data_IF_875106061948
#
_entry.id   IF_875106061948
#
_cell.length_a   1.000
_cell.length_b   1.000
_cell.length_c   1.000
_cell.angle_alpha   90.00
_cell.angle_beta   90.00
_cell.angle_gamma   90.00
#
_symmetry.space_group_name_H-M   'P 1'
#
loop_
_entity.id
_entity.type
_entity.pdbx_description
1 polymer ?
#
# COMPACT_ATOMS: atom_id res chain seq x y z
N UNK A 1 0.87 -6.63 -16.31
CA UNK A 1 -0.06 -7.63 -16.29
C UNK A 1 -0.88 -7.00 -17.32
N UNK A 2 -1.32 -5.62 -17.63
CA UNK A 2 -2.34 -4.83 -17.80
C UNK A 2 -1.77 -4.52 -19.16
N UNK A 3 -0.04 -4.02 -19.32
CA UNK A 3 0.05 -4.03 -21.32
C UNK A 3 0.38 -4.88 -21.61
N UNK A 4 0.61 -6.09 -21.04
CA UNK A 4 0.42 -7.93 -21.73
C UNK A 4 -0.74 -7.81 -22.45
N UNK A 5 -2.19 -7.61 -21.71
CA UNK A 5 -3.31 -7.67 -22.43
C UNK A 5 -3.95 -6.21 -23.50
N UNK A 6 -3.18 -5.30 -23.39
CA UNK A 6 -2.71 -4.29 -24.19
C UNK A 6 -4.28 -4.01 -25.08
N UNK A 7 -5.30 -4.18 -24.46
CA UNK A 7 -6.59 -3.74 -24.89
C UNK A 7 -6.56 -2.13 -24.41
N UNK A 8 -7.55 -1.26 -24.94
CA UNK A 8 -7.72 -0.18 -24.48
C UNK A 8 -8.50 0.20 -23.09
N UNK A 9 -9.30 -0.73 -23.32
CA UNK A 9 -9.80 -1.31 -21.36
C UNK A 9 -9.04 -1.30 -20.59
N UNK A 10 -7.32 -2.48 -20.78
CA UNK A 10 -6.58 -2.72 -20.09
C UNK A 10 -5.98 -1.39 -19.57
N UNK A 11 -5.42 -0.51 -20.71
CA UNK A 11 -4.47 -0.01 -20.34
C UNK A 11 -5.32 1.47 -19.35
N UNK A 12 -6.47 1.52 -19.67
CA UNK A 12 -7.16 2.38 -19.19
C UNK A 12 -7.37 2.24 -17.73
N UNK A 13 -7.14 1.09 -17.10
CA UNK A 13 -6.97 0.81 -16.06
C UNK A 13 -5.88 0.95 -14.70
N UNK A 14 -4.56 1.48 -15.70
CA UNK A 14 -3.06 1.21 -15.28
C UNK A 14 -3.29 2.65 -14.07
N UNK A 15 -2.60 2.11 -13.06
CA UNK A 15 -2.64 2.83 -11.92
C UNK A 15 -3.88 3.05 -10.96
N UNK A 16 -5.02 2.37 -11.30
CA UNK A 16 -6.05 2.38 -10.26
C UNK A 16 -6.29 1.48 -9.64
N UNK A 17 -5.67 -0.06 -9.77
CA UNK A 17 -5.32 -1.03 -8.73
C UNK A 17 -5.65 -0.95 -7.54
N UNK A 18 -4.14 -0.34 -6.90
CA UNK A 18 -3.59 0.31 -5.74
C UNK A 18 -4.78 0.64 -4.86
N UNK A 19 -5.10 1.76 -5.24
CA UNK A 19 -6.44 2.92 -4.50
C UNK A 19 -7.59 2.14 -4.73
N UNK A 20 -7.84 1.63 -5.66
CA UNK A 20 -9.52 0.93 -5.51
C UNK A 20 -9.31 -0.08 -4.52
N UNK A 21 -8.17 -1.30 -4.70
CA UNK A 21 -8.26 -2.09 -3.22
C UNK A 21 -8.24 -1.60 -1.66
N UNK A 22 -7.12 -0.12 -1.88
CA UNK A 22 -7.03 0.41 -0.50
C UNK A 22 -8.36 0.54 0.02
N UNK A 23 -9.38 1.61 -0.47
CA UNK A 23 -10.78 1.73 -0.73
C UNK A 23 -11.83 0.60 -0.22
N UNK A 24 -11.56 -0.38 -0.87
CA UNK A 24 -12.32 -1.76 -0.54
C UNK A 24 -11.61 -2.32 1.05
N UNK A 25 -10.24 -1.85 0.99
CA UNK A 25 -9.83 -2.36 2.49
C UNK A 25 -10.29 -1.60 3.28
N UNK A 26 -10.67 -0.44 3.32
CA UNK A 26 -10.84 0.69 4.06
C UNK A 26 -12.61 0.07 4.72
N UNK A 27 -13.45 -0.27 3.05
CA UNK A 27 -14.73 -0.56 3.65
C UNK A 27 -14.78 -1.33 4.70
N UNK A 28 -14.17 -2.68 4.55
CA UNK A 28 -14.04 -3.46 5.43
C UNK A 28 -13.86 -3.42 6.69
N UNK A 29 -12.60 -2.87 6.95
CA UNK A 29 -12.20 -2.22 7.96
C UNK A 29 -13.38 -1.59 8.87
N UNK A 30 -14.09 -0.84 8.61
CA UNK A 30 -15.20 0.28 8.67
C UNK A 30 -16.62 -0.94 9.03
N UNK A 31 -16.66 -2.29 8.54
CA UNK A 31 -17.23 -3.11 8.32
C UNK A 31 -16.79 -4.08 10.08
N UNK A 32 -15.38 -4.52 9.53
CA UNK A 32 -15.09 -4.92 10.93
C UNK A 32 -15.17 -4.36 12.62
N UNK A 33 -15.29 -3.26 12.34
CA UNK A 33 -15.07 -2.59 13.15
C UNK A 33 -16.06 -1.61 13.58
N UNK A 34 -17.64 -2.26 13.57
CA UNK A 34 -18.64 -1.54 13.65
C UNK A 34 -19.72 -2.94 14.39
N UNK A 35 -20.69 -2.66 14.88
CA UNK A 35 -22.06 -3.48 14.97
C UNK A 35 -21.92 -3.62 16.32
N UNK A 36 -22.94 -5.10 17.03
CA UNK A 36 -22.87 -5.03 18.31
C UNK A 36 -22.03 -5.88 19.12
N UNK A 37 -21.07 -6.72 18.02
CA UNK A 37 -19.43 -7.26 18.61
C UNK A 37 -18.68 -6.29 19.43
N UNK A 38 -18.18 -5.68 18.19
CA UNK A 38 -17.04 -4.59 18.58
C UNK A 38 -17.36 -3.56 19.51
N UNK A 39 -18.73 -3.28 19.66
CA UNK A 39 -18.76 -2.03 20.58
C UNK A 39 -18.64 -2.66 21.59
N UNK A 40 -19.44 -4.20 22.30
CA UNK A 40 -19.21 -5.14 23.05
C UNK A 40 -17.70 -4.91 23.74
N UNK A 41 -16.84 -4.99 22.94
CA UNK A 41 -15.61 -4.82 22.81
C UNK A 41 -14.76 -3.59 22.94
N UNK A 42 -15.11 -2.72 22.61
CA UNK A 42 -14.89 -1.34 22.84
C UNK A 42 -15.46 -0.70 24.26
N UNK A 43 -16.65 -1.31 25.03
CA UNK A 43 -17.09 -0.87 26.12
C UNK A 43 -15.79 -1.44 27.10
N UNK A 44 -14.73 -2.27 26.89
CA UNK A 44 -13.75 -2.99 28.02
C UNK A 44 -12.49 -2.69 27.31
N UNK A 45 -12.34 -1.02 26.70
CA UNK A 45 -11.27 -0.40 26.09
C UNK A 45 -10.42 -1.10 25.14
N UNK A 46 -11.28 -2.14 24.58
CA UNK A 46 -10.72 -2.45 23.48
C UNK A 46 -10.18 -1.45 22.14
N UNK A 47 -9.24 -1.47 22.02
CA UNK A 47 -8.55 -0.09 20.92
C UNK A 47 -8.68 -0.96 19.17
N UNK A 48 -9.15 0.09 17.54
CA UNK A 48 -9.24 -0.58 16.84
C UNK A 48 -8.09 -0.55 16.44
N UNK A 49 -7.22 -1.82 15.29
CA UNK A 49 -6.22 -1.56 14.78
C UNK A 49 -6.22 -0.93 13.42
N UNK A 50 -5.66 -0.14 13.63
CA UNK A 50 -6.22 1.27 12.12
C UNK A 50 -5.32 0.70 11.45
N UNK A 51 -5.59 0.89 9.93
CA UNK A 51 -5.12 0.90 8.65
C UNK A 51 -3.55 1.32 8.48
N UNK A 52 -2.66 1.03 8.00
CA UNK A 52 -1.44 1.08 7.35
C UNK A 52 -1.08 1.52 5.92
N UNK A 53 -1.07 2.34 5.48
CA UNK A 53 -0.66 2.56 3.82
C UNK A 53 0.92 2.47 3.94
N UNK A 54 1.39 1.77 3.46
CA UNK A 54 3.20 1.70 3.27
C UNK A 54 3.31 1.31 1.65
N UNK A 55 4.32 1.67 1.21
CA UNK A 55 4.69 2.32 0.20
C UNK A 55 4.02 2.90 -1.19
N UNK A 56 4.09 4.39 0.01
CA UNK A 56 2.97 4.92 -0.99
C UNK A 56 3.53 5.98 -1.67
N UNK A 57 5.47 5.84 -2.04
CA UNK A 57 5.99 6.30 -3.04
C UNK A 57 5.29 6.62 -4.23
N UNK A 58 4.91 7.02 -4.81
CA UNK A 58 4.95 6.56 -6.54
C UNK A 58 6.04 6.03 -7.62
N UNK A 59 5.90 5.21 -8.18
CA UNK A 59 6.92 4.88 -8.97
C UNK A 59 7.48 5.07 -10.00
N UNK A 60 5.54 5.74 -10.50
CA UNK A 60 5.75 5.77 -12.19
C UNK A 60 5.57 7.19 -13.12
N UNK A 61 6.44 7.73 -13.04
CA UNK A 61 6.78 9.07 -13.19
C UNK A 61 5.82 9.64 -13.87
N UNK A 62 4.39 9.16 -14.92
CA UNK A 62 3.56 9.50 -15.08
C UNK A 62 2.40 9.61 -14.54
N UNK A 63 2.58 8.98 -12.89
CA UNK A 63 1.13 9.44 -11.72
C UNK A 63 1.70 10.68 -11.52
N UNK A 64 1.04 11.92 -10.71
CA UNK A 64 1.38 12.34 -9.72
C UNK A 64 2.34 12.10 -8.50
N UNK A 65 2.61 12.80 -8.25
CA UNK A 65 3.74 12.00 -7.00
C UNK A 65 3.27 11.70 -5.58
N UNK A 66 2.14 12.63 -5.57
CA UNK A 66 1.31 12.90 -4.63
C UNK A 66 0.27 11.57 -4.40
N UNK A 67 -0.21 10.96 -5.75
CA UNK A 67 -1.43 10.24 -5.81
C UNK A 67 -1.82 9.02 -4.97
N UNK A 68 -0.80 8.40 -4.19
CA UNK A 68 -1.31 7.25 -3.03
C UNK A 68 -1.89 8.18 -1.96
N UNK A 69 -1.02 9.49 -1.63
CA UNK A 69 -1.31 10.00 -0.35
C UNK A 69 -2.41 10.61 0.06
N UNK A 70 -3.00 11.68 -1.58
CA UNK A 70 -4.35 12.31 -1.93
C UNK A 70 -5.08 11.56 -1.58
N UNK A 71 -5.05 9.77 -2.18
CA UNK A 71 -6.36 9.58 -2.61
C UNK A 71 -6.75 8.22 -1.10
N UNK A 72 -5.63 8.36 -0.06
CA UNK A 72 -5.70 7.53 0.52
C UNK A 72 -6.27 8.16 2.53
N UNK A 73 -6.65 9.12 2.44
CA UNK A 73 -7.15 10.44 3.60
C UNK A 73 -8.19 9.89 4.45
N UNK A 74 -8.54 9.44 5.42
CA UNK A 74 -9.39 9.33 6.37
C UNK A 74 -9.36 8.82 7.90
N UNK A 75 -10.56 8.97 8.47
CA UNK A 75 -10.40 8.84 9.69
C UNK A 75 -10.12 7.29 10.52
N UNK A 76 -9.17 7.11 11.35
CA UNK A 76 -8.57 6.35 11.70
C UNK A 76 -7.60 5.24 11.22
N UNK A 77 -6.44 6.12 10.16
CA UNK A 77 -5.54 5.71 9.25
C UNK A 77 -4.18 5.93 9.41
N UNK A 78 -3.17 5.64 8.90
CA UNK A 78 -1.97 6.02 8.85
C UNK A 78 -1.38 5.77 7.59
N UNK A 79 -0.59 6.63 7.43
CA UNK A 79 0.18 6.29 5.86
C UNK A 79 1.48 6.58 6.45
N UNK A 80 2.65 5.81 6.08
CA UNK A 80 4.26 5.52 6.35
C UNK A 80 4.74 6.06 4.53
N UNK A 81 4.96 7.50 5.12
CA UNK A 81 5.86 8.52 3.60
C UNK A 81 7.21 8.01 3.32
N UNK A 82 7.99 7.65 2.49
CA UNK A 82 9.57 7.79 2.45
C UNK A 82 9.37 9.50 2.31
N UNK A 83 10.77 9.62 2.62
CA UNK A 83 11.06 10.98 2.63
C UNK A 83 10.73 12.35 1.41
N UNK A 84 10.61 11.48 0.26
CA UNK A 84 10.49 12.17 -1.05
C UNK A 84 9.06 12.19 -0.90
N UNK A 85 8.00 11.48 -0.95
CA UNK A 85 6.62 11.56 -0.59
C UNK A 85 6.22 12.57 0.14
N UNK A 86 6.42 12.68 1.63
CA UNK A 86 6.40 13.64 2.12
C UNK A 86 6.46 15.11 1.76
N UNK A 87 8.04 14.74 1.32
CA UNK A 87 8.06 16.59 0.70
C UNK A 87 7.13 16.86 -0.34
N UNK A 88 6.97 15.97 -1.37
CA UNK A 88 5.92 16.23 -2.24
C UNK A 88 4.93 16.71 -2.25
N UNK A 89 3.97 15.86 -1.00
CA UNK A 89 2.94 16.19 -0.32
C UNK A 89 2.83 17.72 -0.09
N UNK A 90 3.85 18.02 1.32
CA UNK A 90 4.13 19.21 1.73
C UNK A 90 4.10 20.54 0.93
N UNK A 91 4.78 19.90 -0.24
CA UNK A 91 4.52 21.47 -1.43
C UNK A 91 3.30 21.34 -2.53
N UNK A 92 2.24 20.56 -2.51
CA UNK A 92 1.59 20.46 -3.49
C UNK A 92 0.32 18.98 -3.42
N UNK A 93 0.93 18.48 -1.84
CA UNK A 93 -0.43 17.97 -1.74
C UNK A 93 -1.89 18.17 -1.82
N UNK A 94 -3.08 17.37 -2.10
CA UNK A 94 -3.95 17.92 -1.81
C UNK A 94 -5.05 17.10 -0.23
N UNK A 95 -5.18 18.21 0.41
CA UNK A 95 -5.77 17.58 1.77
C UNK A 95 -7.43 17.35 1.76
N UNK A 96 -7.96 15.95 1.58
CA UNK A 96 -9.53 16.03 1.48
C UNK A 96 -10.00 14.94 2.03
N UNK A 97 -10.75 13.96 2.76
CA UNK A 97 -11.30 12.99 2.89
C UNK A 97 -11.41 12.12 1.79
N UNK A 98 -10.70 11.32 1.08
CA UNK A 98 -10.60 10.86 0.22
C UNK A 98 -10.88 8.65 0.06
N UNK A 99 -10.49 7.94 1.15
CA UNK A 99 -10.38 7.03 1.16
C UNK A 99 -11.46 6.22 1.14
N UNK A 100 -12.69 7.01 1.94
CA UNK A 100 -14.01 6.47 2.04
C UNK A 100 -15.01 7.16 0.63
N UNK A 101 -14.49 7.81 0.08
CA UNK A 101 -15.14 8.55 -0.89
C UNK A 101 -15.02 7.93 -2.34
N UNK A 102 -16.37 8.04 -2.94
CA UNK A 102 -16.51 6.89 -4.47
C UNK A 102 -16.22 5.50 -4.55
N UNK A 103 -16.27 5.11 -2.91
CA UNK A 103 -15.74 3.54 -2.76
C UNK A 103 -16.63 2.47 -3.90
N UNK A 104 -17.96 2.81 -5.04
CA UNK A 104 -18.73 2.14 -5.68
C UNK A 104 -17.67 2.20 -7.33
N UNK A 105 -16.95 3.62 -7.24
CA UNK A 105 -15.90 3.61 -8.50
C UNK A 105 -14.75 2.32 -8.05
N UNK A 106 -14.31 2.38 -6.84
CA UNK A 106 -13.52 1.61 -6.13
C UNK A 106 -13.75 -0.27 -6.55
N UNK A 107 -14.67 -0.20 -6.31
CA UNK A 107 -15.17 -1.80 -6.90
C UNK A 107 -15.64 -2.18 -8.27
N UNK A 108 -15.82 -1.01 -8.81
CA UNK A 108 -16.12 -0.67 -10.52
C UNK A 108 -14.75 -1.07 -11.08
N UNK A 109 -13.37 -0.69 -10.52
CA UNK A 109 -12.23 -0.70 -11.36
C UNK A 109 -11.83 -2.10 -10.70
N UNK A 110 -12.04 -2.91 -9.28
CA UNK A 110 -11.88 -3.93 -8.74
C UNK A 110 -12.74 -5.37 -9.70
N UNK A 111 -13.64 -4.84 -10.21
CA UNK A 111 -14.51 -6.33 -11.15
C UNK A 111 -14.00 -5.64 -12.39
N UNK A 112 -13.76 -4.60 -12.65
CA UNK A 112 -13.34 -4.53 -14.30
C UNK A 112 -11.66 -4.94 -14.86
N UNK A 113 -11.23 -5.22 -13.54
CA UNK A 113 -9.61 -5.86 -13.64
C UNK A 113 -10.34 -7.78 -13.61
N UNK A 114 -10.79 -8.03 -12.47
CA UNK A 114 -11.42 -9.44 -12.76
C UNK A 114 -12.19 -9.92 -14.21
N UNK A 115 -12.70 -8.83 -14.95
CA UNK A 115 -13.24 -9.23 -16.18
C UNK A 115 -12.05 -9.45 -16.92
N UNK A 116 -10.58 -8.86 -17.25
CA UNK A 116 -9.94 -9.28 -17.73
C UNK A 116 -8.94 -9.82 -17.85
N UNK A 117 -9.31 -10.89 -16.86
CA UNK A 117 -8.81 -12.50 -16.23
C UNK A 117 -7.61 -11.71 -15.62
N UNK A 118 -7.88 -10.92 -14.46
CA UNK A 118 -7.14 -10.75 -13.33
C UNK A 118 -7.48 -11.21 -12.33
N UNK A 119 -6.64 -12.40 -11.37
CA UNK A 119 -7.17 -13.09 -10.49
C UNK A 119 -6.39 -12.23 -9.19
N UNK A 120 -7.51 -11.57 -8.21
CA UNK A 120 -6.33 -10.94 -7.54
C UNK A 120 -6.07 -11.83 -6.06
N UNK A 121 -6.52 -13.34 -6.27
CA UNK A 121 -5.66 -14.01 -5.15
C UNK A 121 -4.63 -14.45 -5.44
N UNK A 122 -4.46 -14.75 -6.85
CA UNK A 122 -2.64 -14.99 -7.42
C UNK A 122 -2.20 -13.64 -7.12
N UNK A 123 -2.54 -12.43 -7.59
CA UNK A 123 -1.94 -11.11 -7.62
C UNK A 123 -1.49 -10.91 -5.96
N UNK A 124 -2.67 -11.43 -5.19
CA UNK A 124 -2.05 -11.51 -3.77
C UNK A 124 -0.84 -11.99 -3.27
N UNK A 125 -0.80 -13.39 -3.49
CA UNK A 125 0.03 -14.67 -3.12
C UNK A 125 1.20 -14.06 -4.18
N UNK A 126 1.18 -13.71 -5.47
CA UNK A 126 2.67 -13.51 -5.75
C UNK A 126 3.44 -11.66 -5.18
N UNK A 127 2.53 -11.21 -5.04
CA UNK A 127 2.73 -9.88 -4.17
C UNK A 127 3.56 -10.27 -2.72
N UNK A 128 2.82 -11.21 -2.03
CA UNK A 128 3.47 -11.90 -0.48
C UNK A 128 4.59 -12.62 -0.80
N UNK A 129 4.67 -12.93 -1.79
CA UNK A 129 6.31 -14.50 -1.73
C UNK A 129 7.14 -13.33 -2.12
N UNK A 130 6.88 -12.58 -2.92
CA UNK A 130 7.82 -11.29 -3.73
C UNK A 130 8.60 -10.24 -2.23
N UNK A 131 7.60 -9.99 -1.57
CA UNK A 131 7.71 -9.10 -0.61
C UNK A 131 8.51 -9.86 0.47
N UNK A 132 8.15 -10.98 0.54
CA UNK A 132 8.74 -12.08 1.55
C UNK A 132 10.47 -12.02 1.27
N UNK A 133 10.68 -12.37 -0.24
CA UNK A 133 12.17 -12.44 -1.00
C UNK A 133 12.48 -11.35 -0.65
N UNK A 134 12.14 -10.38 -0.80
CA UNK A 134 12.76 -8.99 -0.97
C UNK A 134 13.03 -8.44 0.10
N UNK A 135 12.64 -8.53 1.29
CA UNK A 135 12.98 -8.59 2.61
C UNK A 135 14.33 -9.95 3.23
N UNK A 136 13.86 -11.00 3.12
CA UNK A 136 15.10 -11.61 3.09
C UNK A 136 16.63 -11.22 2.28
N UNK A 137 16.29 -11.18 0.62
CA UNK A 137 17.32 -10.59 0.19
C UNK A 137 18.07 -8.99 1.18
N UNK A 138 17.39 -8.63 1.36
CA UNK A 138 17.70 -6.80 2.07
C UNK A 138 18.45 -6.85 3.70
N UNK A 139 17.79 -8.08 4.31
CA UNK A 139 18.32 -9.03 5.22
C UNK A 139 19.69 -9.65 5.10
N UNK A 140 20.08 -10.30 4.50
CA UNK A 140 21.66 -10.92 4.01
C UNK A 140 22.25 -9.63 3.19
N UNK A 141 22.01 -8.79 2.62
CA UNK A 141 22.64 -7.92 2.79
C UNK A 141 22.97 -7.03 3.51
N UNK A 142 22.53 -7.09 4.43
CA UNK A 142 22.66 -5.89 5.76
C UNK A 142 24.07 -6.78 7.00
N UNK A 143 23.50 -8.35 6.59
CA UNK A 143 24.72 -9.30 7.65
C UNK A 143 25.62 -9.25 6.86
N UNK A 144 25.96 -8.97 5.24
CA UNK A 144 26.77 -8.61 4.77
C UNK A 144 27.80 -7.62 4.98
N UNK A 145 27.41 -6.49 4.76
CA UNK A 145 27.72 -5.10 5.10
C UNK A 145 28.44 -5.10 7.05
N UNK A 146 27.25 -5.76 7.43
CA UNK A 146 27.81 -6.08 9.00
C UNK A 146 29.31 -6.62 9.15
N UNK A 147 29.35 -7.80 8.54
CA UNK A 147 30.30 -8.75 9.03
C UNK A 147 31.74 -7.63 7.71
N UNK A 148 31.31 -7.36 6.90
CA UNK A 148 32.63 -6.91 5.99
C UNK A 148 33.37 -5.39 6.79
N UNK A 149 32.19 -4.24 7.63
CA UNK A 149 32.68 -3.55 8.93
C UNK A 149 33.83 -4.07 9.67
N UNK A 150 32.75 -5.44 10.37
CA UNK A 150 33.51 -5.93 11.50
C UNK A 150 34.87 -6.64 11.47
N UNK A 151 34.86 -7.55 10.03
CA UNK A 151 36.33 -7.45 9.56
C UNK A 151 37.02 -6.60 9.41
N UNK A 152 37.14 -5.08 8.91
CA UNK A 152 37.62 -4.03 8.81
C UNK A 152 38.56 -3.70 9.99
N UNK A 153 37.35 -3.26 10.98
CA UNK A 153 37.73 -3.10 12.25
C UNK A 153 38.73 -3.53 13.07
N UNK A 154 38.83 -4.82 12.63
CA UNK A 154 39.98 -6.62 13.54
C UNK A 154 41.21 -6.27 12.99
N UNK A 155 41.28 -5.64 11.33
CA UNK A 155 42.38 -5.15 10.77
C UNK A 155 42.93 -3.93 11.13
N UNK A 156 42.34 -2.94 11.31
CA UNK A 156 42.46 -1.68 11.87
C UNK A 156 43.42 -1.80 13.17
N UNK A 157 43.11 -2.98 13.54
CA UNK A 157 43.83 -2.73 15.39
C UNK A 157 45.07 -3.44 15.60
N UNK A 158 45.58 -3.68 14.51
CA UNK A 158 46.91 -4.57 14.21
C UNK A 158 48.25 -3.18 13.22
#
# INVERSE_FOLDING_TARGET
MLEKIGTPEALALRGKAAVAQAKLANRLYQKKFSGPRWEALAKKGAKKQRLLWASTGVKNPAYPDTLYIDSLIGPDTVNTMPDQALHAFIDHGTVSRTVDANVSEAEGVYSALEKLGIDWGEVGKQLELEGVDSFKKSFDSLLVSLQEKGNSLKTATV
#
